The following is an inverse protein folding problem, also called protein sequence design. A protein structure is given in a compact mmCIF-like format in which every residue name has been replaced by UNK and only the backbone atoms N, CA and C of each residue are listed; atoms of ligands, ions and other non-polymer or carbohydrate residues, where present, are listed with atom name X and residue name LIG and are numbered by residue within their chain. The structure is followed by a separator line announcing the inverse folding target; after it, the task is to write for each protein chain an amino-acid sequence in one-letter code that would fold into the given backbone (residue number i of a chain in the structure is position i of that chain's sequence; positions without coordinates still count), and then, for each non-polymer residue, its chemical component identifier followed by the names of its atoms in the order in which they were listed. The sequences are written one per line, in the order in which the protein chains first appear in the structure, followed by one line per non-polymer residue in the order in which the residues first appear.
data_IF_730621006165
#
_entry.id   IF_730621006165
#
_cell.length_a   1.000
_cell.length_b   1.000
_cell.length_c   1.000
_cell.angle_alpha   90.00
_cell.angle_beta   90.00
_cell.angle_gamma   90.00
#
_symmetry.space_group_name_H-M   'P 1'
#
loop_
_entity.id
_entity.type
_entity.pdbx_description
1 polymer ?
#
# COMPACT_ATOMS: atom_id res chain seq x y z
N UNK A 1 -18.36 -25.55 4.36
CA UNK A 1 -17.36 -25.51 4.90
C UNK A 1 -16.70 -24.17 4.91
N UNK A 2 -17.03 -23.00 5.61
CA UNK A 2 -15.84 -22.05 5.16
C UNK A 2 -14.68 -22.28 4.98
N UNK A 3 -13.61 -21.76 3.88
CA UNK A 3 -11.99 -21.78 4.61
C UNK A 3 -11.94 -20.97 5.48
N UNK A 4 -10.76 -21.01 6.44
CA UNK A 4 -10.47 -20.74 7.17
C UNK A 4 -9.29 -18.99 6.83
N UNK A 5 -9.97 -18.42 6.23
CA UNK A 5 -8.98 -17.33 6.17
C UNK A 5 -9.35 -16.29 7.50
N UNK A 6 -8.51 -16.48 8.34
CA UNK A 6 -8.44 -16.24 9.44
C UNK A 6 -9.43 -14.67 9.70
N UNK A 7 -10.60 -14.41 10.38
CA UNK A 7 -11.07 -13.59 11.29
C UNK A 7 -10.35 -13.09 11.95
N UNK A 8 -9.42 -12.03 12.61
CA UNK A 8 -9.16 -11.58 13.02
C UNK A 8 -9.95 -11.26 14.30
N UNK A 9 -10.15 -12.23 15.35
CA UNK A 9 -11.07 -12.45 16.36
C UNK A 9 -10.56 -11.02 17.20
N UNK A 10 -11.70 -10.22 17.37
CA UNK A 10 -11.37 -9.17 17.92
C UNK A 10 -10.95 -7.59 17.52
N UNK A 11 -11.04 -7.72 16.19
CA UNK A 11 -10.55 -6.70 15.33
C UNK A 11 -11.95 -6.50 13.96
N UNK A 12 -12.67 -6.62 14.23
CA UNK A 12 -14.16 -6.61 13.68
C UNK A 12 -14.27 -5.33 12.94
N UNK A 13 -14.11 -4.11 14.08
CA UNK A 13 -14.35 -2.91 13.60
C UNK A 13 -12.62 -2.69 12.55
N UNK A 14 -11.80 -2.91 12.75
CA UNK A 14 -11.13 -2.52 11.57
C UNK A 14 -10.57 -3.37 10.59
N UNK A 15 -11.31 -4.23 10.41
CA UNK A 15 -11.68 -5.07 9.56
C UNK A 15 -13.06 -4.65 8.58
N UNK A 16 -14.18 -4.27 9.26
CA UNK A 16 -15.04 -3.12 8.55
C UNK A 16 -14.45 -2.49 7.86
N UNK A 17 -14.03 -1.09 8.26
CA UNK A 17 -13.07 0.64 8.08
C UNK A 17 -12.19 0.24 6.66
N UNK A 18 -11.61 -0.98 7.31
CA UNK A 18 -10.64 -1.96 5.47
C UNK A 18 -11.17 -2.36 4.46
N UNK A 19 -12.45 -3.17 4.84
CA UNK A 19 -13.13 -3.80 3.60
C UNK A 19 -14.41 -2.55 3.23
N UNK A 20 -14.77 -1.46 3.92
CA UNK A 20 -15.10 -0.37 3.35
C UNK A 20 -14.45 0.31 2.39
N UNK A 21 -12.80 0.39 2.41
CA UNK A 21 -11.90 1.32 1.73
C UNK A 21 -11.91 0.38 0.37
N UNK A 22 -11.58 -1.10 0.59
CA UNK A 22 -11.12 -1.93 -0.48
C UNK A 22 -12.60 -2.19 -1.36
N UNK A 23 -13.75 -2.17 -0.95
CA UNK A 23 -14.86 -1.64 -2.03
C UNK A 23 -15.31 -0.45 -2.46
N UNK A 24 -14.80 0.71 -1.70
CA UNK A 24 -14.91 1.80 -2.51
C UNK A 24 -13.21 2.06 -3.84
N UNK A 25 -12.64 1.16 -3.31
CA UNK A 25 -11.56 0.63 -4.48
C UNK A 25 -12.37 0.34 -5.88
N UNK A 26 -12.85 -0.40 -5.83
CA UNK A 26 -14.17 -1.08 -7.04
C UNK A 26 -14.61 -0.07 -7.54
N UNK A 27 -14.89 0.67 -6.95
CA UNK A 27 -15.95 2.35 -7.26
C UNK A 27 -15.54 3.00 -7.79
N UNK A 28 -13.73 3.18 -7.86
CA UNK A 28 -13.15 4.63 -8.14
C UNK A 28 -12.84 5.37 -7.25
N UNK A 29 -13.42 5.34 -6.02
CA UNK A 29 -13.40 6.20 -4.74
C UNK A 29 -11.77 5.93 -3.88
N UNK A 30 -10.43 6.63 -4.32
CA UNK A 30 -9.53 6.42 -3.38
C UNK A 30 -9.76 6.85 -2.03
N UNK A 31 -9.01 6.31 -0.70
CA UNK A 31 -9.24 6.64 0.28
C UNK A 31 -7.24 6.41 0.96
N UNK A 32 -7.01 6.88 1.62
CA UNK A 32 -6.07 7.08 2.61
C UNK A 32 -6.41 6.13 4.04
N UNK A 33 -5.91 5.19 4.60
CA UNK A 33 -6.38 4.56 6.00
C UNK A 33 -4.93 4.12 6.31
N UNK A 34 -4.52 4.75 7.80
CA UNK A 34 -3.58 4.79 8.55
C UNK A 34 -3.67 3.59 10.02
N UNK A 35 -3.12 2.57 9.80
CA UNK A 35 -3.25 1.33 11.03
C UNK A 35 -2.26 1.47 12.06
N UNK A 36 -2.38 2.31 13.30
CA UNK A 36 -1.81 2.27 14.43
C UNK A 36 -2.39 1.42 15.68
N UNK A 37 -1.20 0.99 16.12
CA UNK A 37 -1.80 0.12 17.36
C UNK A 37 0.21 0.03 18.00
N UNK A 38 0.56 -0.48 19.24
CA UNK A 38 1.05 -0.94 19.85
C UNK A 38 1.81 -2.31 19.75
N UNK A 39 3.12 -2.46 19.48
CA UNK A 39 3.58 -3.50 19.37
C UNK A 39 2.82 -5.00 19.86
N UNK A 40 2.61 -5.60 18.34
CA UNK A 40 2.23 -7.06 18.70
C UNK A 40 0.73 -6.65 18.45
N UNK A 41 -0.02 -5.80 18.37
CA UNK A 41 -1.93 -5.27 18.25
C UNK A 41 -1.94 -5.99 17.03
N UNK A 42 -1.47 -6.65 16.07
CA UNK A 42 -1.58 -7.62 14.91
C UNK A 42 -1.80 -6.75 13.53
N UNK A 43 -1.28 -5.05 13.60
CA UNK A 43 -1.36 -3.88 12.43
C UNK A 43 -1.36 -5.01 10.76
N UNK A 44 0.38 -5.41 11.04
CA UNK A 44 0.85 -6.37 9.75
C UNK A 44 -0.65 -7.56 9.63
N UNK A 45 -1.13 -7.73 10.28
CA UNK A 45 -2.00 -8.95 10.57
C UNK A 45 -3.34 -8.43 9.42
N UNK A 46 -3.97 -6.90 10.23
CA UNK A 46 -4.75 -6.08 9.14
C UNK A 46 -4.52 -5.69 7.80
N UNK A 47 -3.09 -5.81 7.60
CA UNK A 47 -2.46 -5.39 6.48
C UNK A 47 -3.07 -6.22 5.84
N UNK A 48 -1.88 -7.75 6.05
CA UNK A 48 -2.25 -8.58 5.03
C UNK A 48 -3.63 -9.26 4.76
N UNK A 49 -4.80 -9.00 5.91
CA UNK A 49 -5.91 -9.45 5.86
C UNK A 49 -6.40 -8.57 4.25
N UNK A 50 -6.50 -7.35 4.63
CA UNK A 50 -7.09 -6.24 3.85
C UNK A 50 -6.39 -6.35 2.52
N UNK A 51 -4.93 -7.29 2.26
CA UNK A 51 -4.07 -7.00 0.67
C UNK A 51 -4.58 -8.48 0.26
N UNK A 52 -5.21 -9.64 1.11
CA UNK A 52 -6.08 -10.63 0.40
C UNK A 52 -7.53 -10.36 0.28
N UNK A 53 -8.06 -9.71 0.61
CA UNK A 53 -9.46 -9.08 0.32
C UNK A 53 -9.26 -7.76 -0.99
N UNK A 54 -8.41 -7.57 -1.03
CA UNK A 54 -8.33 -6.69 -2.17
C UNK A 54 -7.89 -7.87 -3.65
N UNK A 55 -6.92 -9.00 -3.82
CA UNK A 55 -6.59 -9.94 -4.43
C UNK A 55 -8.03 -10.67 -4.51
N UNK A 56 -8.71 -11.06 -3.96
CA UNK A 56 -10.08 -12.01 -4.13
C UNK A 56 -10.95 -10.81 -4.73
N UNK A 57 -10.98 -9.48 -4.57
CA UNK A 57 -11.99 -9.10 -5.96
C UNK A 57 -11.04 -8.46 -6.83
N UNK A 58 -9.87 -8.94 -7.29
CA UNK A 58 -9.63 -9.15 -8.70
C UNK A 58 -8.49 -7.48 -8.54
N UNK A 59 -8.59 -7.09 -7.60
CA UNK A 59 -7.82 -5.95 -7.33
C UNK A 59 -5.75 -5.97 -7.47
N UNK A 60 -5.18 -4.71 -7.94
CA UNK A 60 -3.97 -4.64 -7.91
C UNK A 60 -3.23 -4.33 -6.32
N UNK A 61 -2.12 -5.91 -5.85
CA UNK A 61 -1.85 -4.76 -4.82
C UNK A 61 -0.40 -4.70 -4.58
N UNK A 62 0.16 -3.67 -4.35
CA UNK A 62 1.43 -3.56 -4.11
C UNK A 62 1.97 -3.28 -2.51
N UNK A 63 3.10 -3.55 -2.32
CA UNK A 63 3.29 -3.81 -1.06
C UNK A 63 4.53 -3.25 -0.77
N UNK A 64 4.81 -2.81 0.93
CA UNK A 64 6.39 -2.55 0.99
C UNK A 64 6.23 -2.19 2.08
N UNK A 65 7.47 -2.45 3.02
CA UNK A 65 7.91 -2.82 4.02
C UNK A 65 9.11 -1.93 4.66
N UNK A 66 9.31 -0.39 5.08
CA UNK A 66 10.16 -0.17 5.72
C UNK A 66 11.01 -0.99 7.02
N UNK A 67 12.41 -1.10 6.57
CA UNK A 67 13.43 -1.44 7.66
C UNK A 67 13.98 -0.59 8.36
N UNK A 68 14.66 -0.87 9.51
CA UNK A 68 15.63 0.07 10.00
C UNK A 68 17.25 0.32 9.24
N UNK A 69 17.40 -0.70 8.64
CA UNK A 69 18.83 -0.75 7.71
C UNK A 69 18.32 -0.11 6.25
N UNK A 70 17.07 0.39 5.77
CA UNK A 70 16.71 0.78 4.69
C UNK A 70 16.40 2.32 4.92
N UNK A 71 16.42 3.12 6.20
CA UNK A 71 15.99 4.06 6.24
C UNK A 71 16.84 4.78 5.55
N UNK A 72 18.04 5.07 5.20
CA UNK A 72 18.75 5.27 4.66
C UNK A 72 19.12 5.24 2.62
N UNK A 73 18.06 4.06 2.85
CA UNK A 73 17.83 3.99 1.34
C UNK A 73 17.17 4.83 0.79
N UNK A 74 17.57 5.59 -0.65
CA UNK A 74 17.19 6.58 -1.45
C UNK A 74 15.81 5.63 -1.48
N UNK A 75 14.20 5.99 -1.56
CA UNK A 75 13.59 5.46 -2.17
C UNK A 75 13.24 4.05 -2.16
N UNK A 76 13.48 3.47 -0.37
CA UNK A 76 13.59 2.29 -0.21
C UNK A 76 12.34 1.77 -0.45
N UNK A 77 11.12 2.09 0.36
CA UNK A 77 9.80 1.50 0.05
C UNK A 77 9.16 1.80 -1.38
N UNK A 78 9.80 2.90 -1.91
CA UNK A 78 9.19 3.32 -3.31
C UNK A 78 9.46 2.02 -4.47
N UNK A 79 10.98 1.54 -4.62
CA UNK A 79 11.72 0.99 -5.15
C UNK A 79 10.91 -0.72 -5.10
N UNK A 80 10.46 -1.07 -3.59
CA UNK A 80 9.70 -2.14 -3.14
C UNK A 80 7.96 -2.22 -3.70
N UNK A 81 7.55 -0.89 -3.81
CA UNK A 81 6.18 -0.41 -4.37
C UNK A 81 5.83 -1.10 -5.87
N UNK A 82 6.96 -0.64 -6.61
CA UNK A 82 7.00 -0.38 -7.89
C UNK A 82 7.25 -1.70 -8.72
N UNK A 83 8.15 -2.51 -8.09
CA UNK A 83 9.08 -3.07 -8.41
C UNK A 83 9.88 -3.13 -9.29
N UNK A 84 10.88 -4.64 -9.65
CA UNK A 84 11.75 -4.38 -10.22
C UNK A 84 11.35 -4.54 -11.76
N UNK A 85 10.06 -4.87 -12.00
CA UNK A 85 9.61 -4.76 -13.14
C UNK A 85 8.84 -3.80 -13.75
N UNK A 86 8.55 -2.50 -12.69
CA UNK A 86 8.08 -1.68 -12.91
C UNK A 86 9.10 -1.28 -14.37
N UNK A 87 8.09 -0.82 -15.77
CA UNK A 87 9.02 -0.67 -16.81
C UNK A 87 10.08 0.33 -16.63
N UNK A 88 11.45 -0.33 -16.87
CA UNK A 88 12.84 0.10 -16.98
C UNK A 88 12.94 0.71 -18.18
N UNK A 89 12.05 1.15 -18.51
CA UNK A 89 12.12 2.52 -19.97
C UNK A 89 10.84 3.87 -19.75
N UNK A 90 10.41 4.09 -18.69
CA UNK A 90 9.30 5.14 -18.46
C UNK A 90 10.26 6.08 -17.88
N UNK A 91 10.12 7.17 -19.06
CA UNK A 91 10.11 8.60 -18.30
C UNK A 91 10.10 9.25 -17.17
N UNK A 92 10.32 8.72 -16.44
CA UNK A 92 9.87 8.71 -14.76
C UNK A 92 10.87 8.16 -13.82
N UNK A 93 12.17 7.58 -14.16
CA UNK A 93 13.16 6.91 -12.76
C UNK A 93 13.61 8.21 -12.58
N UNK A 94 14.28 9.43 -13.17
CA UNK A 94 15.26 10.62 -13.03
C UNK A 94 14.30 11.67 -12.16
N UNK A 95 13.48 11.66 -12.02
CA UNK A 95 12.52 12.77 -11.31
C UNK A 95 12.19 12.96 -9.82
N UNK A 96 11.67 13.87 -9.31
CA UNK A 96 11.97 13.99 -7.71
C UNK A 96 10.79 13.11 -7.40
N UNK A 97 9.84 11.95 -8.12
CA UNK A 97 8.96 11.54 -7.99
C UNK A 97 8.61 10.48 -8.75
N UNK A 98 9.75 9.36 -8.82
CA UNK A 98 10.12 7.96 -9.36
C UNK A 98 8.89 7.66 -9.62
N UNK A 99 8.23 6.89 -10.87
CA UNK A 99 7.22 5.93 -11.57
C UNK A 99 5.71 6.74 -10.87
N UNK A 100 6.06 7.83 -9.86
CA UNK A 100 4.20 8.40 -9.10
C UNK A 100 3.87 8.07 -10.71
N UNK A 101 3.96 9.00 -11.62
CA UNK A 101 2.76 9.58 -12.94
C UNK A 101 1.99 8.17 -13.44
N UNK A 102 3.40 7.02 -13.27
CA UNK A 102 2.74 5.71 -13.90
C UNK A 102 1.84 5.07 -13.03
N UNK A 103 2.26 5.06 -12.09
CA UNK A 103 1.50 4.49 -11.08
C UNK A 103 -0.12 4.60 -11.09
N UNK A 104 -0.09 6.35 -11.02
CA UNK A 104 -1.49 7.11 -10.85
C UNK A 104 -2.08 6.57 -12.81
N UNK A 105 -1.59 6.48 -13.79
CA UNK A 105 -2.39 6.39 -14.72
C UNK A 105 -2.42 4.40 -14.63
N UNK A 106 -2.00 3.74 -14.31
CA UNK A 106 -2.45 2.34 -14.86
C UNK A 106 -3.22 1.93 -13.65
N UNK A 107 -3.33 3.09 -12.05
CA UNK A 107 -4.12 2.71 -11.06
C UNK A 107 -6.05 3.17 -11.62
N UNK A 108 -5.96 4.24 -12.24
CA UNK A 108 -7.32 4.64 -13.29
C UNK A 108 -7.66 3.14 -14.09
N UNK A 109 -6.87 2.25 -14.70
CA UNK A 109 -7.72 1.21 -15.60
C UNK A 109 -7.70 0.07 -14.35
N UNK A 110 -7.19 -0.10 -13.14
CA UNK A 110 -6.86 -0.89 -12.50
C UNK A 110 -6.66 -0.51 -11.13
N UNK A 111 -7.60 -0.55 -10.55
CA UNK A 111 -7.77 -0.14 -9.06
C UNK A 111 -6.59 -1.21 -8.33
N UNK A 112 -5.70 -0.27 -7.47
CA UNK A 112 -5.18 -0.31 -7.10
C UNK A 112 -4.75 -0.34 -5.35
N UNK A 113 -4.32 -1.18 -4.35
CA UNK A 113 -4.27 -1.16 -2.91
C UNK A 113 -2.91 -0.94 -2.31
N UNK A 114 -2.39 -0.13 -2.01
CA UNK A 114 -1.06 0.33 -1.73
C UNK A 114 -1.10 0.11 0.05
N UNK A 115 -0.08 -1.17 0.58
CA UNK A 115 0.50 -0.88 1.58
C UNK A 115 1.24 -0.48 1.83
N UNK A 116 2.00 0.05 3.11
CA UNK A 116 3.70 0.38 3.35
C UNK A 116 3.21 -0.04 5.19
N UNK A 117 3.83 -0.61 5.63
CA UNK A 117 4.23 -1.34 6.74
C UNK A 117 5.45 -0.83 7.69
N UNK A 118 5.31 -0.45 8.80
CA UNK A 118 6.61 0.13 10.09
C UNK A 118 7.07 1.76 9.17
N UNK A 119 6.11 2.31 8.88
CA UNK A 119 6.55 4.05 8.51
C UNK A 119 7.34 5.09 9.32
N UNK A 120 7.18 4.29 10.36
CA UNK A 120 8.75 4.86 11.22
C UNK A 120 10.24 4.66 11.05
N UNK A 121 10.42 3.87 10.03
CA UNK A 121 12.11 3.33 9.25
C UNK A 121 11.87 3.78 8.07
N UNK A 122 10.36 4.85 7.66
CA UNK A 122 10.07 5.14 6.05
C UNK A 122 11.40 6.47 5.91
N UNK A 123 12.08 5.99 4.47
CA UNK A 123 13.52 6.84 4.41
C UNK A 123 12.79 8.56 3.81
N UNK A 124 13.27 9.20 4.05
CA UNK A 124 12.49 10.59 3.44
C UNK A 124 12.01 11.13 2.41
N UNK A 125 12.98 10.26 1.52
CA UNK A 125 12.68 10.38 -0.25
C UNK A 125 11.42 9.65 -0.62
N UNK A 126 10.81 8.30 -0.22
CA UNK A 126 9.77 7.61 -0.10
C UNK A 126 8.49 8.65 0.59
N UNK A 127 9.23 9.26 2.06
CA UNK A 127 7.86 9.76 2.80
C UNK A 127 7.42 10.88 1.84
N UNK A 128 8.25 11.81 1.09
CA UNK A 128 7.85 12.96 0.34
C UNK A 128 6.98 12.26 -1.15
N UNK A 129 7.31 11.24 -1.64
CA UNK A 129 6.97 10.29 -3.06
C UNK A 129 5.31 9.99 -2.01
N UNK A 130 5.09 9.35 -0.87
CA UNK A 130 3.95 9.33 -0.47
C UNK A 130 3.44 10.06 -0.08
N UNK A 131 3.27 11.38 0.23
CA UNK A 131 2.78 12.59 0.72
C UNK A 131 2.30 13.47 -0.58
N UNK A 132 3.28 13.06 -1.81
CA UNK A 132 2.76 13.72 -3.38
C UNK A 132 2.06 12.65 -3.76
N UNK A 133 1.40 11.21 -3.20
CA UNK A 133 0.83 10.38 -3.74
C UNK A 133 -0.41 11.02 -3.00
N UNK A 134 -0.55 10.62 -1.85
CA UNK A 134 -1.72 11.43 -0.90
C UNK A 134 -2.28 12.44 -1.30
N UNK A 135 -1.80 13.50 -2.06
CA UNK A 135 -2.42 14.76 -2.60
C UNK A 135 -2.83 14.63 -3.70
N UNK A 136 -2.91 13.71 -4.71
CA UNK A 136 -3.53 13.35 -6.21
C UNK A 136 -4.30 12.23 -6.42
N UNK A 137 -5.01 11.81 -4.92
CA UNK A 137 -5.94 11.12 -4.88
C UNK A 137 -7.40 11.82 -4.74
#
# INVERSE_FOLDING_TARGET
MPPFGLSLLGREHEQEVLARAVTGLSEHRPAVVTVSGAAGSGQHALLRWAARLAEERGLRVLRARATPGESDLVYGAVTQLLGPDAPAGGAGRDGPLPGLAELLRTARDRPTLLTVADLQWLDPDSLRWLRALIRRL
#
